data_IF_996431639047
#
_entry.id   IF_996431639047
#
_cell.length_a   1.000
_cell.length_b   1.000
_cell.length_c   1.000
_cell.angle_alpha   90.00
_cell.angle_beta   90.00
_cell.angle_gamma   90.00
#
_symmetry.space_group_name_H-M   'P 1'
#
loop_
_entity.id
_entity.type
_entity.pdbx_description
1 polymer ?
#
# COMPACT_ATOMS: atom_id res chain seq x y z
N UNK A 1 -59.58 -8.90 25.56
CA UNK A 1 -58.44 -9.68 25.14
C UNK A 1 -58.41 -9.39 23.82
N UNK A 2 -57.31 -8.74 23.28
CA UNK A 2 -57.29 -8.53 21.94
C UNK A 2 -56.34 -9.95 21.28
N UNK A 3 -56.84 -11.01 20.74
CA UNK A 3 -56.53 -12.09 19.76
C UNK A 3 -55.69 -11.60 18.61
N UNK A 4 -54.77 -11.02 18.77
CA UNK A 4 -53.97 -10.48 17.45
C UNK A 4 -53.36 -11.82 16.82
N UNK A 5 -53.48 -11.80 15.37
CA UNK A 5 -53.15 -13.05 14.85
C UNK A 5 -51.57 -12.73 15.00
N UNK A 6 -51.20 -14.41 15.24
CA UNK A 6 -49.71 -14.36 15.68
C UNK A 6 -48.76 -14.31 14.12
N UNK A 7 -48.33 -13.55 13.35
CA UNK A 7 -47.76 -13.63 11.87
C UNK A 7 -47.20 -14.86 11.78
N UNK A 8 -47.45 -15.74 10.66
CA UNK A 8 -46.48 -16.53 10.48
C UNK A 8 -44.83 -16.22 9.68
N UNK A 9 -44.41 -15.58 9.78
CA UNK A 9 -43.36 -14.62 8.99
C UNK A 9 -42.62 -13.39 10.15
N UNK A 10 -41.35 -13.78 10.28
CA UNK A 10 -40.27 -12.91 10.71
C UNK A 10 -40.59 -11.25 10.42
N UNK A 11 -40.45 -10.09 11.43
CA UNK A 11 -40.38 -9.05 10.94
C UNK A 11 -39.22 -8.44 11.54
N UNK A 12 -39.04 -7.37 10.49
CA UNK A 12 -37.26 -6.13 10.69
C UNK A 12 -38.09 -5.65 12.27
N UNK A 13 -37.13 -6.04 12.87
CA UNK A 13 -37.28 -5.15 15.02
C UNK A 13 -35.50 -5.05 14.74
N UNK A 14 -35.54 -3.56 15.73
CA UNK A 14 -33.96 -3.18 16.01
C UNK A 14 -33.26 -4.31 16.25
N UNK A 15 -33.67 -5.19 17.02
CA UNK A 15 -33.73 -5.94 18.24
C UNK A 15 -32.64 -7.48 16.88
N UNK A 16 -33.50 -7.93 16.11
CA UNK A 16 -33.52 -9.47 14.92
C UNK A 16 -32.98 -8.59 13.54
N UNK A 17 -32.68 -7.56 13.50
CA UNK A 17 -32.31 -6.88 12.28
C UNK A 17 -31.30 -7.41 11.13
N UNK A 18 -30.19 -7.76 11.65
CA UNK A 18 -29.21 -8.58 10.97
C UNK A 18 -29.42 -10.09 10.46
N UNK A 19 -30.37 -10.49 11.46
CA UNK A 19 -30.46 -11.81 11.43
C UNK A 19 -31.73 -11.92 10.37
N UNK A 20 -33.04 -11.29 10.16
CA UNK A 20 -33.58 -10.91 9.06
C UNK A 20 -33.41 -10.87 8.22
N UNK A 21 -32.04 -9.69 7.63
CA UNK A 21 -31.49 -9.02 6.46
C UNK A 21 -30.94 -10.81 6.34
N UNK A 22 -29.96 -11.36 6.40
CA UNK A 22 -29.20 -12.22 6.44
C UNK A 22 -30.04 -13.69 6.11
N UNK A 23 -31.23 -14.26 6.75
CA UNK A 23 -32.20 -14.57 6.52
C UNK A 23 -32.82 -14.78 4.71
N UNK A 24 -32.48 -13.87 4.37
CA UNK A 24 -33.00 -13.76 2.78
C UNK A 24 -31.71 -14.19 1.95
N UNK A 25 -30.92 -14.71 2.17
CA UNK A 25 -29.19 -15.06 1.56
C UNK A 25 -30.22 -16.66 1.10
N UNK A 26 -29.82 -16.62 -0.71
CA UNK A 26 -30.41 -17.29 -1.40
C UNK A 26 -29.97 -18.94 -1.14
N UNK A 27 -30.70 -20.06 -0.85
CA UNK A 27 -30.16 -21.29 -0.69
C UNK A 27 -29.34 -21.38 -1.54
N UNK A 28 -29.14 -21.66 -2.97
CA UNK A 28 -28.20 -21.51 -3.67
C UNK A 28 -26.87 -20.46 -3.92
N UNK A 29 -26.43 -20.04 -3.16
CA UNK A 29 -25.58 -19.00 -2.55
C UNK A 29 -24.21 -19.82 -2.42
N UNK A 30 -22.92 -19.65 -2.99
CA UNK A 30 -21.79 -20.61 -2.73
C UNK A 30 -21.49 -20.05 -1.34
N UNK A 31 -21.06 -21.05 -0.09
CA UNK A 31 -20.99 -20.80 1.02
C UNK A 31 -20.18 -19.92 1.51
N UNK A 32 -18.96 -19.70 0.81
CA UNK A 32 -18.00 -18.79 0.64
C UNK A 32 -18.61 -17.12 1.07
N UNK A 33 -19.70 -16.92 -0.16
CA UNK A 33 -19.95 -15.60 -0.51
C UNK A 33 -21.26 -15.81 0.69
N UNK A 34 -22.02 -16.63 0.89
CA UNK A 34 -23.08 -16.43 1.97
C UNK A 34 -22.23 -15.54 2.93
N UNK A 35 -21.35 -16.30 3.76
CA UNK A 35 -20.78 -16.00 4.66
C UNK A 35 -19.86 -14.64 4.73
N UNK A 36 -19.26 -14.27 4.11
CA UNK A 36 -18.90 -12.78 3.63
C UNK A 36 -19.94 -11.56 3.89
N UNK A 37 -21.29 -12.37 3.11
CA UNK A 37 -22.52 -11.19 3.43
C UNK A 37 -22.78 -10.90 4.58
N UNK A 38 -22.86 -11.96 4.97
CA UNK A 38 -23.80 -12.44 6.34
C UNK A 38 -22.72 -11.77 7.64
N UNK A 39 -21.48 -11.83 7.13
CA UNK A 39 -20.30 -10.60 8.46
C UNK A 39 -20.59 -9.62 8.22
N UNK A 40 -20.64 -8.62 6.89
CA UNK A 40 -20.67 -7.91 6.67
C UNK A 40 -22.29 -6.87 6.73
N UNK A 41 -23.47 -8.08 6.71
CA UNK A 41 -24.51 -7.15 7.34
C UNK A 41 -24.41 -7.74 8.78
N UNK A 42 -23.61 -8.33 9.44
CA UNK A 42 -23.66 -8.16 11.03
C UNK A 42 -22.90 -7.13 11.53
N UNK A 43 -21.63 -6.51 11.20
CA UNK A 43 -21.43 -5.63 11.80
C UNK A 43 -21.45 -4.50 11.19
N UNK A 44 -22.11 -4.37 10.20
CA UNK A 44 -22.86 -3.27 9.91
C UNK A 44 -23.90 -2.74 10.49
N UNK A 45 -24.89 -3.68 10.62
CA UNK A 45 -26.04 -3.18 11.44
C UNK A 45 -25.58 -3.06 13.13
N UNK A 46 -24.48 -3.81 13.54
CA UNK A 46 -23.54 -3.58 14.68
C UNK A 46 -23.64 -2.14 15.42
N UNK A 47 -22.69 -1.85 14.18
CA UNK A 47 -22.22 -0.42 14.05
C UNK A 47 -23.39 0.48 14.48
N UNK A 48 -24.48 0.74 13.27
CA UNK A 48 -25.34 1.31 13.42
C UNK A 48 -26.35 1.33 14.77
N UNK A 49 -26.35 0.43 15.59
CA UNK A 49 -27.03 0.68 16.69
C UNK A 49 -25.93 0.94 17.72
N UNK A 50 -24.67 0.72 17.58
CA UNK A 50 -24.00 1.50 18.69
C UNK A 50 -23.65 3.17 18.28
N UNK A 51 -24.03 3.06 17.03
CA UNK A 51 -23.78 4.54 16.57
C UNK A 51 -24.94 5.25 16.93
N UNK A 52 -26.52 4.65 17.20
CA UNK A 52 -27.85 5.59 16.83
C UNK A 52 -27.99 6.56 15.92
N UNK A 53 -27.52 6.66 14.79
CA UNK A 53 -27.37 7.66 13.85
C UNK A 53 -28.39 8.30 13.38
N UNK A 54 -28.64 9.73 13.58
CA UNK A 54 -29.79 10.24 12.74
C UNK A 54 -30.02 10.50 11.32
N UNK A 55 -31.07 10.62 10.70
CA UNK A 55 -31.15 10.46 9.51
C UNK A 55 -30.46 11.60 8.60
N UNK A 56 -30.04 12.91 9.37
CA UNK A 56 -29.32 13.67 9.10
C UNK A 56 -27.73 13.08 8.31
N UNK A 57 -27.44 12.56 9.91
CA UNK A 57 -25.89 11.62 9.37
C UNK A 57 -26.26 10.48 8.39
N UNK A 58 -27.45 9.50 8.60
CA UNK A 58 -27.14 8.75 7.36
C UNK A 58 -27.17 9.01 6.06
N UNK A 59 -27.72 9.94 6.13
CA UNK A 59 -28.02 10.99 4.84
C UNK A 59 -26.57 11.33 4.02
N UNK A 60 -25.66 11.84 4.96
CA UNK A 60 -24.13 12.64 4.93
C UNK A 60 -23.21 11.49 4.82
N UNK A 61 -23.87 10.11 5.36
CA UNK A 61 -22.42 8.93 5.08
C UNK A 61 -22.64 8.63 3.47
N UNK A 62 -24.73 8.37 2.93
CA UNK A 62 -24.62 7.85 2.21
C UNK A 62 -24.35 8.64 0.62
N UNK A 63 -23.74 10.41 0.99
CA UNK A 63 -23.22 11.79 0.36
C UNK A 63 -21.80 11.40 0.29
N UNK A 64 -21.64 10.73 1.58
CA UNK A 64 -20.18 10.39 1.22
C UNK A 64 -19.28 9.05 0.53
N UNK A 65 -20.46 8.24 0.58
CA UNK A 65 -19.99 6.92 -0.19
C UNK A 65 -20.27 7.22 -1.62
N UNK A 66 -21.35 8.06 -2.28
CA UNK A 66 -21.62 8.79 -3.10
C UNK A 66 -20.80 9.50 -4.10
N UNK A 67 -20.08 10.33 -3.33
CA UNK A 67 -19.38 11.15 -3.90
C UNK A 67 -17.84 10.58 -3.91
N UNK A 68 -17.40 9.45 -3.16
CA UNK A 68 -16.16 9.00 -3.35
C UNK A 68 -16.50 7.83 -4.81
N UNK A 69 -17.50 7.25 -4.90
CA UNK A 69 -17.70 6.49 -6.22
C UNK A 69 -17.92 7.54 -7.33
N UNK A 70 -18.05 8.83 -7.10
CA UNK A 70 -18.24 9.76 -8.30
C UNK A 70 -16.56 10.05 -8.21
N UNK A 71 -15.75 10.33 -7.42
CA UNK A 71 -14.10 10.71 -7.69
C UNK A 71 -13.14 9.55 -8.22
N UNK A 72 -13.95 8.39 -8.05
CA UNK A 72 -13.61 7.03 -8.73
C UNK A 72 -13.28 7.56 -10.49
N UNK A 73 -11.62 6.80 -11.21
CA UNK A 73 -11.76 7.07 -12.59
C UNK A 73 -10.32 6.14 -12.73
N UNK A 74 -9.92 5.81 -14.07
CA UNK A 74 -9.47 4.54 -14.68
C UNK A 74 -7.87 5.21 -13.96
N UNK A 75 -7.59 6.28 -13.20
CA UNK A 75 -6.66 6.76 -12.69
C UNK A 75 -6.39 7.40 -11.14
N UNK A 76 -7.62 7.43 -10.65
CA UNK A 76 -8.04 7.51 -9.46
C UNK A 76 -8.93 6.70 -8.62
N UNK A 77 -8.21 5.88 -7.81
CA UNK A 77 -9.05 4.86 -6.87
C UNK A 77 -9.45 5.26 -5.67
N UNK A 78 -10.72 6.44 -5.33
CA UNK A 78 -11.13 6.69 -4.27
C UNK A 78 -11.46 6.03 -3.18
N UNK A 79 -12.55 4.56 -3.83
CA UNK A 79 -12.56 3.78 -2.71
C UNK A 79 -11.12 2.63 -2.10
N UNK A 80 -10.45 2.32 -3.07
CA UNK A 80 -9.07 2.04 -2.69
C UNK A 80 -8.44 2.78 -1.78
N UNK A 81 -8.65 4.53 -1.56
CA UNK A 81 -7.87 5.21 -0.53
C UNK A 81 -8.75 5.24 0.71
N UNK A 82 -9.77 5.17 0.24
CA UNK A 82 -10.88 4.81 1.64
C UNK A 82 -10.49 3.85 2.22
N UNK A 83 -10.34 2.79 1.68
CA UNK A 83 -9.81 1.59 2.61
C UNK A 83 -8.30 1.74 2.79
N UNK A 84 -7.70 2.37 2.12
CA UNK A 84 -6.34 2.69 2.78
C UNK A 84 -6.45 3.85 4.10
N UNK A 85 -7.02 4.75 4.04
CA UNK A 85 -7.28 5.37 5.40
C UNK A 85 -7.65 4.66 6.88
N UNK A 86 -8.49 3.88 6.43
CA UNK A 86 -9.30 3.47 7.56
C UNK A 86 -8.32 1.62 7.65
N UNK A 87 -7.54 1.60 7.33
CA UNK A 87 -6.26 0.56 7.37
C UNK A 87 -6.72 -0.72 6.77
N UNK A 88 -7.93 -0.57 6.30
CA UNK A 88 -9.17 -1.99 5.78
C UNK A 88 -7.52 -2.48 4.64
N UNK A 89 -7.29 -1.83 4.21
CA UNK A 89 -5.92 -2.33 2.79
C UNK A 89 -4.98 -3.21 3.41
N UNK A 90 -3.89 -2.58 4.76
CA UNK A 90 -3.47 -3.17 5.29
C UNK A 90 -3.69 -4.45 6.10
N UNK A 91 -4.76 -4.12 6.88
CA UNK A 91 -5.56 -5.34 7.39
C UNK A 91 -5.62 -6.82 6.47
N UNK A 92 -6.09 -6.71 5.24
CA UNK A 92 -6.02 -7.44 3.92
C UNK A 92 -5.00 -7.92 3.92
N UNK A 93 -3.80 -7.23 4.03
CA UNK A 93 -2.66 -7.61 3.78
C UNK A 93 -1.74 -8.65 4.65
N UNK A 94 -1.79 -7.71 5.81
CA UNK A 94 -1.38 -9.07 7.37
C UNK A 94 -2.23 -9.97 7.24
N UNK A 95 -3.49 -10.26 6.59
CA UNK A 95 -4.25 -11.72 7.11
C UNK A 95 -3.54 -12.20 5.91
N UNK A 96 -3.42 -12.15 5.04
CA UNK A 96 -2.95 -12.74 3.49
C UNK A 96 -1.61 -13.38 3.55
N UNK A 97 -0.41 -11.91 4.11
CA UNK A 97 1.08 -12.35 4.24
C UNK A 97 1.65 -12.45 5.45
N UNK A 98 0.92 -13.57 5.92
CA UNK A 98 1.91 -14.13 7.29
C UNK A 98 2.76 -14.74 6.63
N UNK A 99 3.82 -13.67 7.04
CA UNK A 99 5.57 -13.99 7.01
C UNK A 99 6.23 -14.90 7.87
N UNK A 100 6.79 -15.85 7.59
CA UNK A 100 7.12 -16.83 8.95
C UNK A 100 8.78 -16.15 9.10
N UNK A 101 9.10 -15.92 10.22
CA UNK A 101 10.80 -15.77 11.14
C UNK A 101 11.42 -14.50 10.58
N UNK A 102 11.93 -14.63 9.82
CA UNK A 102 12.86 -13.16 8.99
C UNK A 102 11.99 -13.23 7.50
N UNK A 103 11.55 -13.57 7.14
CA UNK A 103 10.52 -12.95 5.62
C UNK A 103 10.26 -11.85 5.59
N UNK A 104 10.54 -11.21 4.58
CA UNK A 104 10.43 -9.76 4.33
C UNK A 104 8.88 -9.34 4.60
N UNK A 105 8.84 -8.32 5.32
CA UNK A 105 7.38 -8.01 5.51
C UNK A 105 6.36 -7.52 4.52
N UNK A 106 5.36 -7.74 4.13
CA UNK A 106 4.62 -7.07 3.19
C UNK A 106 4.28 -5.80 3.63
N UNK A 107 4.05 -4.57 3.03
CA UNK A 107 2.67 -3.76 3.03
C UNK A 107 1.76 -3.38 1.87
N UNK A 108 1.32 -2.38 1.58
CA UNK A 108 0.43 -2.04 0.41
C UNK A 108 1.23 -1.57 -0.72
N UNK A 109 0.68 -2.10 -1.96
CA UNK A 109 1.34 -1.23 -3.08
C UNK A 109 0.93 -0.08 -3.52
N UNK A 110 -0.07 0.25 -2.65
CA UNK A 110 -0.92 1.42 -3.31
C UNK A 110 -1.13 1.83 -5.19
N UNK A 111 -1.73 2.53 -5.32
CA UNK A 111 -2.65 2.62 -6.63
C UNK A 111 -1.78 3.35 -8.06
N UNK A 112 -0.18 3.61 -7.33
CA UNK A 112 1.30 3.88 -8.51
C UNK A 112 1.80 3.15 -9.14
N UNK A 113 1.68 1.56 -9.15
CA UNK A 113 2.51 0.93 -9.52
C UNK A 113 2.06 0.72 -11.15
N UNK A 114 3.01 0.50 -11.74
CA UNK A 114 2.76 0.49 -13.44
C UNK A 114 3.44 -0.99 -14.26
N UNK A 115 3.14 -1.53 -14.65
CA UNK A 115 3.31 -2.72 -15.18
C UNK A 115 4.35 -2.79 -16.38
N UNK A 116 4.81 -4.10 -16.73
CA UNK A 116 5.27 -4.09 -18.38
C UNK A 116 6.61 -2.79 -18.24
N UNK A 117 7.19 -2.57 -17.18
CA UNK A 117 8.71 -1.81 -17.39
C UNK A 117 9.61 -3.02 -17.54
N UNK A 118 10.77 -2.66 -19.08
CA UNK A 118 11.80 -3.40 -18.92
C UNK A 118 12.94 -3.55 -18.32
N UNK A 119 13.50 -4.56 -18.42
CA UNK A 119 14.74 -4.57 -17.22
C UNK A 119 15.89 -3.95 -17.51
N UNK A 120 16.31 -3.28 -16.50
CA UNK A 120 17.44 -2.50 -16.85
C UNK A 120 18.78 -2.86 -16.49
N UNK A 121 20.00 -2.29 -17.06
CA UNK A 121 21.19 -2.84 -16.53
C UNK A 121 21.44 -2.56 -15.02
N UNK A 122 22.46 -3.26 -14.04
CA UNK A 122 22.16 -2.57 -12.67
C UNK A 122 23.37 -1.33 -13.24
N UNK A 123 22.70 -0.60 -12.15
CA UNK A 123 23.26 0.96 -11.77
C UNK A 123 22.77 1.96 -12.80
N UNK A 124 21.23 1.78 -13.23
CA UNK A 124 20.98 2.80 -13.82
C UNK A 124 20.39 3.41 -12.96
N UNK A 125 20.34 4.46 -13.50
CA UNK A 125 19.90 6.24 -12.25
C UNK A 125 18.11 6.11 -13.16
N UNK A 126 17.39 5.94 -11.96
CA UNK A 126 16.39 6.05 -12.41
C UNK A 126 15.72 7.76 -11.85
N UNK A 127 16.62 8.52 -11.27
CA UNK A 127 16.16 9.91 -11.60
C UNK A 127 16.66 10.78 -12.60
N UNK A 128 15.55 10.73 -13.47
CA UNK A 128 15.45 11.36 -15.15
C UNK A 128 15.16 13.14 -14.63
N UNK A 129 15.06 13.14 -13.71
CA UNK A 129 14.23 14.94 -13.85
C UNK A 129 15.56 15.19 -12.76
N UNK A 130 16.11 15.09 -12.50
CA UNK A 130 17.75 15.71 -11.80
C UNK A 130 17.22 16.51 -10.10
N UNK A 131 15.78 15.83 -9.90
CA UNK A 131 15.25 16.71 -9.12
C UNK A 131 15.75 15.32 -7.36
N UNK A 132 16.21 16.57 -6.35
CA UNK A 132 16.24 15.35 -5.06
C UNK A 132 18.16 15.51 -4.67
N UNK A 133 17.80 14.91 -3.35
CA UNK A 133 19.09 14.21 -2.91
C UNK A 133 19.95 12.99 -3.57
N UNK A 134 20.96 13.39 -4.00
CA UNK A 134 21.02 11.71 -4.74
C UNK A 134 21.26 10.31 -3.82
N UNK A 135 21.04 9.22 -4.37
CA UNK A 135 20.88 7.98 -3.42
C UNK A 135 21.41 6.72 -4.56
N UNK A 136 21.88 5.89 -3.38
CA UNK A 136 22.73 4.77 -4.35
C UNK A 136 21.90 3.42 -3.30
N UNK A 137 20.57 2.71 -3.83
CA UNK A 137 20.15 1.56 -3.21
C UNK A 137 21.15 0.36 -3.67
N UNK A 138 21.47 -0.41 -2.54
CA UNK A 138 22.25 -1.62 -3.17
C UNK A 138 21.20 -2.58 -2.12
N UNK A 139 20.89 -3.98 -2.72
CA UNK A 139 20.05 -4.63 -1.98
C UNK A 139 20.57 -6.46 -2.37
N UNK A 140 20.39 -7.29 -1.59
CA UNK A 140 19.94 -8.72 -1.64
C UNK A 140 18.79 -9.31 -1.59
N UNK A 141 18.92 -10.47 -2.66
CA UNK A 141 17.41 -11.16 -2.31
C UNK A 141 18.02 -12.68 -2.10
N UNK A 142 17.51 -13.51 -1.03
CA UNK A 142 18.55 -14.49 -0.66
C UNK A 142 16.26 -15.18 -0.09
N UNK A 143 16.29 -16.52 0.40
CA UNK A 143 15.36 -17.19 0.88
C UNK A 143 15.50 -17.55 2.47
N UNK A 144 14.39 -17.79 3.47
CA UNK A 144 14.38 -17.88 4.49
C UNK A 144 15.79 -18.63 4.75
N UNK A 145 16.10 -19.58 3.92
CA UNK A 145 17.61 -20.51 4.56
C UNK A 145 18.80 -19.59 3.86
N UNK A 146 18.40 -18.68 3.78
CA UNK A 146 19.66 -17.75 3.13
C UNK A 146 20.56 -17.75 2.17
N UNK A 147 19.72 -18.77 1.38
CA UNK A 147 20.52 -18.97 -0.13
C UNK A 147 20.06 -17.56 -0.64
N UNK A 148 21.30 -17.74 -1.41
CA UNK A 148 20.64 -16.34 -2.89
C UNK A 148 19.96 -16.65 -3.44
N UNK A 149 18.84 -15.49 -4.02
CA UNK A 149 17.83 -15.98 -5.23
C UNK A 149 18.66 -15.72 -6.14
N UNK A 150 18.69 -15.91 -7.39
CA UNK A 150 19.55 -15.54 -8.78
C UNK A 150 17.88 -15.47 -9.34
N UNK A 151 18.06 -14.03 -10.77
CA UNK A 151 17.12 -14.07 -11.15
C UNK A 151 15.55 -13.81 -10.68
N UNK A 152 16.01 -13.21 -9.42
CA UNK A 152 14.73 -12.41 -8.98
C UNK A 152 14.26 -11.30 -9.48
N UNK A 153 12.99 -10.81 -10.46
CA UNK A 153 12.69 -9.64 -10.65
C UNK A 153 12.62 -8.28 -9.68
N UNK A 154 13.17 -7.80 -9.35
CA UNK A 154 12.60 -6.16 -8.77
C UNK A 154 12.26 -5.31 -9.28
N UNK A 155 10.84 -4.71 -9.15
CA UNK A 155 10.66 -3.70 -9.39
C UNK A 155 10.42 -2.14 -8.42
N UNK A 156 10.84 -1.66 -8.72
CA UNK A 156 10.57 -0.34 -7.63
C UNK A 156 10.01 1.32 -8.36
N UNK A 157 9.32 1.83 -7.40
CA UNK A 157 8.76 2.98 -7.59
C UNK A 157 9.25 3.60 -6.36
N UNK A 158 8.87 5.30 -6.67
CA UNK A 158 9.18 6.37 -5.87
C UNK A 158 8.51 7.71 -6.34
N UNK A 159 8.23 9.03 -5.36
CA UNK A 159 7.75 10.37 -5.96
C UNK A 159 9.23 10.69 -6.06
N UNK A 160 9.24 11.66 -7.14
CA UNK A 160 10.12 13.10 -7.04
C UNK A 160 10.14 13.63 -6.14
N UNK A 161 11.42 14.60 -5.89
CA UNK A 161 11.18 15.39 -4.26
C UNK A 161 10.42 16.40 -4.73
N UNK A 162 9.16 16.52 -5.57
CA UNK A 162 8.15 17.20 -5.58
C UNK A 162 6.91 16.54 -4.77
N UNK A 163 7.35 15.08 -4.42
CA UNK A 163 6.30 14.00 -3.67
C UNK A 163 5.18 14.10 -4.84
N UNK A 164 5.69 13.80 -6.10
CA UNK A 164 4.50 13.12 -7.00
C UNK A 164 5.30 11.86 -7.89
N UNK A 165 4.64 11.01 -8.14
CA UNK A 165 5.07 10.16 -9.05
C UNK A 165 4.75 10.40 -10.52
N UNK A 166 5.36 9.93 -11.76
CA UNK A 166 5.38 10.45 -12.78
C UNK A 166 3.69 10.39 -13.88
N UNK A 167 3.10 9.37 -13.40
CA UNK A 167 2.04 9.31 -13.70
C UNK A 167 0.86 9.95 -12.87
N UNK A 168 1.03 10.90 -12.03
CA UNK A 168 0.38 11.76 -12.02
C UNK A 168 0.72 13.21 -12.40
N UNK A 169 1.62 13.30 -12.77
CA UNK A 169 2.78 14.43 -13.69
C UNK A 169 2.74 14.17 -14.94
N UNK A 170 1.78 13.54 -15.87
CA UNK A 170 1.93 13.78 -17.40
C UNK A 170 2.23 14.92 -17.88
N UNK A 171 3.83 15.03 -19.15
CA UNK A 171 4.11 15.89 -19.41
C UNK A 171 4.61 16.77 -18.79
N UNK A 172 4.64 16.79 -17.27
CA UNK A 172 5.82 17.78 -16.66
C UNK A 172 6.49 16.96 -16.51
N UNK A 173 6.72 15.60 -15.54
CA UNK A 173 7.53 14.36 -15.37
C UNK A 173 7.75 14.35 -16.57
N UNK A 174 9.52 13.77 -16.89
CA UNK A 174 9.58 12.52 -18.01
C UNK A 174 9.31 10.97 -17.79
N UNK A 175 8.58 10.81 -18.55
CA UNK A 175 8.06 9.12 -18.44
C UNK A 175 8.90 8.06 -18.07
N UNK A 176 8.18 7.30 -16.96
CA UNK A 176 9.25 6.17 -15.98
C UNK A 176 10.33 7.03 -15.00
N UNK A 177 10.28 8.10 -15.34
CA UNK A 177 11.03 8.86 -13.85
C UNK A 177 10.93 7.82 -12.56
N UNK A 178 11.96 8.05 -11.43
CA UNK A 178 11.85 6.90 -10.46
C UNK A 178 11.29 5.88 -10.32
N UNK A 179 10.92 5.14 -11.51
CA UNK A 179 10.79 3.64 -11.64
C UNK A 179 11.60 2.94 -12.39
N UNK A 180 11.52 1.69 -11.88
CA UNK A 180 12.94 1.00 -13.20
C UNK A 180 12.49 -0.72 -12.25
N UNK A 181 12.72 -1.64 -13.32
CA UNK A 181 12.97 -3.02 -13.09
C UNK A 181 14.30 -3.43 -13.12
N UNK A 182 14.92 -4.59 -12.30
CA UNK A 182 16.13 -5.21 -12.36
C UNK A 182 15.69 -6.89 -12.31
N UNK A 183 17.56 -7.43 -12.20
CA UNK A 183 16.95 -8.84 -11.86
C UNK A 183 18.00 -8.96 -11.11
N UNK A 184 18.12 -9.66 -10.51
CA UNK A 184 19.38 -10.14 -9.44
C UNK A 184 20.17 -11.15 -9.81
N UNK A 185 21.53 -10.44 -9.69
CA UNK A 185 22.93 -11.68 -9.89
C UNK A 185 22.56 -13.09 -9.42
N UNK A 186 24.05 -13.86 -9.44
CA UNK A 186 23.79 -15.14 -9.00
C UNK A 186 24.86 -15.21 -7.64
N UNK A 187 24.65 -13.95 -7.03
CA UNK A 187 24.74 -14.02 -5.57
C UNK A 187 23.56 -13.34 -5.19
N UNK A 188 22.92 -13.26 -5.63
CA UNK A 188 20.89 -12.67 -5.40
C UNK A 188 21.40 -10.73 -4.89
N UNK A 189 22.35 -10.16 -5.12
CA UNK A 189 22.42 -8.68 -5.34
C UNK A 189 21.79 -8.14 -6.65
N UNK A 190 21.56 -6.66 -6.49
CA UNK A 190 21.40 -5.75 -7.58
C UNK A 190 21.68 -4.26 -6.67
N UNK A 191 21.20 -3.24 -7.74
CA UNK A 191 21.81 -2.39 -7.44
C UNK A 191 21.16 -1.28 -8.38
N UNK A 192 20.96 0.55 -7.77
CA UNK A 192 20.96 1.18 -8.49
C UNK A 192 20.79 2.76 -8.13
N UNK A 193 20.61 3.61 -8.90
CA UNK A 193 20.93 4.96 -8.54
C UNK A 193 19.35 5.69 -8.59
N UNK A 194 19.20 6.33 -7.28
CA UNK A 194 17.54 7.33 -7.25
C UNK A 194 18.08 8.15 -6.79
N UNK A 195 16.68 9.11 -6.19
CA UNK A 195 16.87 9.69 -5.32
C UNK A 195 16.32 9.57 -3.78
N UNK A 196 16.58 10.41 -3.00
CA UNK A 196 16.21 10.19 -1.86
C UNK A 196 15.11 9.92 -1.19
N UNK A 197 14.49 9.55 -0.30
CA UNK A 197 12.70 9.13 -0.77
C UNK A 197 12.17 10.36 0.42
N UNK A 198 11.45 11.36 0.16
CA UNK A 198 10.43 12.12 0.56
C UNK A 198 8.81 11.68 1.05
N UNK A 199 8.90 12.46 2.35
CA UNK A 199 7.28 12.12 2.49
C UNK A 199 6.40 13.18 1.66
N UNK A 200 5.02 12.84 1.25
CA UNK A 200 4.18 13.25 0.43
C UNK A 200 2.41 13.14 0.88
N UNK A 201 1.89 14.10 0.30
CA UNK A 201 0.26 13.81 0.75
C UNK A 201 -0.53 12.99 -0.04
N UNK A 202 -0.94 12.11 0.40
CA UNK A 202 -1.91 11.08 -0.53
C UNK A 202 -2.90 12.03 -1.27
N UNK A 203 -3.64 12.08 -2.33
CA UNK A 203 -4.77 12.66 -2.88
C UNK A 203 -5.59 13.31 -2.25
N UNK A 204 -5.70 14.30 -1.35
CA UNK A 204 -7.03 14.88 0.19
C UNK A 204 -7.57 16.03 -0.79
N UNK A 205 -7.55 16.26 -2.20
CA UNK A 205 -8.73 17.16 -2.65
C UNK A 205 -10.50 16.75 -2.85
N UNK A 206 -10.47 15.04 -2.58
CA UNK A 206 -11.18 14.26 -2.55
C UNK A 206 -12.53 14.35 -1.32
N UNK A 207 -13.68 13.31 -1.22
CA UNK A 207 -13.99 13.21 -0.10
C UNK A 207 -12.84 12.35 1.22
N UNK A 208 -11.99 11.59 1.06
CA UNK A 208 -11.64 11.01 1.60
C UNK A 208 -10.73 12.27 2.40
N UNK A 209 -9.60 13.06 1.55
CA UNK A 209 -8.92 14.37 2.02
C UNK A 209 -9.78 14.82 3.05
N UNK A 210 -10.86 15.36 2.89
CA UNK A 210 -12.56 15.99 4.04
C UNK A 210 -12.46 15.09 4.90
N UNK A 211 -12.28 13.79 4.52
CA UNK A 211 -12.74 12.93 5.93
C UNK A 211 -11.29 13.36 6.70
N UNK A 212 -10.32 13.10 6.30
CA UNK A 212 -9.43 12.77 7.24
C UNK A 212 -8.79 14.52 8.09
N UNK A 213 -9.47 15.54 7.45
CA UNK A 213 -9.33 16.93 8.24
C UNK A 213 -10.47 16.91 8.83
N UNK A 214 -11.30 16.37 8.57
CA UNK A 214 -12.55 16.65 9.87
C UNK A 214 -12.43 15.49 10.85
N UNK A 215 -11.36 14.39 10.76
CA UNK A 215 -10.78 13.91 11.84
C UNK A 215 -9.98 14.24 12.44
N UNK A 216 -9.21 15.60 12.30
CA UNK A 216 -8.13 16.13 12.47
C UNK A 216 -6.80 15.35 11.88
N UNK A 217 -6.57 14.37 10.96
CA UNK A 217 -5.31 13.29 10.75
C UNK A 217 -5.11 14.12 9.37
N UNK A 218 -3.35 14.14 9.06
CA UNK A 218 -2.96 14.56 7.57
C UNK A 218 -3.08 13.27 6.72
N UNK A 219 -2.65 14.40 5.58
CA UNK A 219 -2.55 13.18 4.61
C UNK A 219 -1.15 12.58 4.29
N UNK A 220 -0.06 13.08 5.08
CA UNK A 220 1.11 12.73 5.12
C UNK A 220 1.43 11.46 4.52
N UNK A 221 2.17 10.54 3.99
CA UNK A 221 2.73 8.99 4.30
C UNK A 221 4.35 9.30 4.32
N UNK A 222 4.75 8.66 5.16
CA UNK A 222 6.12 8.42 5.97
C UNK A 222 6.84 8.40 4.20
N UNK A 223 8.22 8.72 3.76
CA UNK A 223 8.96 8.59 2.81
C UNK A 223 9.73 7.28 2.29
N UNK A 224 9.29 6.83 1.61
CA UNK A 224 9.70 5.86 0.97
C UNK A 224 9.55 4.96 -0.08
N UNK A 225 10.29 4.58 -0.72
CA UNK A 225 10.98 3.81 -2.01
C UNK A 225 9.94 2.18 -1.98
N UNK A 226 8.89 2.04 -3.45
CA UNK A 226 8.43 0.84 -3.11
C UNK A 226 9.11 -0.18 -3.81
N UNK A 227 8.95 -1.74 -3.41
CA UNK A 227 9.35 -2.56 -4.43
C UNK A 227 8.59 -3.81 -4.61
N UNK A 228 8.69 -4.42 -5.83
CA UNK A 228 7.27 -5.49 -5.84
C UNK A 228 8.55 -6.74 -5.97
N UNK A 229 8.91 -7.65 -5.32
CA UNK A 229 10.17 -8.71 -5.99
C UNK A 229 9.08 -9.99 -6.12
N UNK A 230 9.67 -11.00 -6.87
CA UNK A 230 9.13 -11.91 -7.77
C UNK A 230 10.27 -12.45 -7.88
N UNK A 231 10.11 -14.28 -7.81
CA UNK A 231 10.67 -14.80 -8.37
C UNK A 231 10.07 -16.65 -8.28
N UNK A 232 10.33 -17.27 -9.82
CA UNK A 232 9.87 -18.80 -9.65
C UNK A 232 9.85 -19.70 -8.28
N UNK A 233 8.42 -20.01 -7.95
CA UNK A 233 8.79 -20.86 -6.92
C UNK A 233 8.46 -19.87 -5.54
N UNK A 234 8.46 -18.88 -5.53
CA UNK A 234 8.52 -17.54 -4.02
C UNK A 234 7.11 -16.85 -4.01
N UNK A 235 6.41 -16.60 -3.03
CA UNK A 235 5.60 -15.75 -2.83
C UNK A 235 6.05 -14.33 -3.20
N UNK A 236 5.16 -13.57 -4.09
CA UNK A 236 5.46 -11.99 -4.39
C UNK A 236 5.87 -11.12 -3.01
N UNK A 237 6.44 -10.29 -3.32
CA UNK A 237 6.67 -9.62 -1.74
C UNK A 237 6.57 -7.86 -2.05
N UNK A 238 5.99 -7.88 -1.56
CA UNK A 238 5.07 -5.88 -1.96
C UNK A 238 5.66 -5.82 -0.82
N UNK A 239 6.44 -4.46 -0.64
CA UNK A 239 6.48 -3.98 0.59
C UNK A 239 7.80 -2.70 -0.09
N UNK A 240 7.97 -1.58 1.28
CA UNK A 240 8.69 -0.60 1.17
C UNK A 240 9.72 -0.45 2.19
N UNK A 241 11.25 0.41 1.71
CA UNK A 241 11.95 0.88 2.63
C UNK A 241 11.43 2.44 2.62
N UNK A 242 11.39 2.76 4.27
CA UNK A 242 11.14 3.83 4.74
C UNK A 242 12.19 4.30 5.43
N UNK A 243 12.47 5.81 4.88
CA UNK A 243 13.16 6.71 6.05
C UNK A 243 12.78 7.22 6.91
N UNK A 244 14.17 6.81 7.55
CA UNK A 244 14.47 6.65 9.72
C UNK A 244 14.18 8.14 10.40
N UNK A 245 14.54 9.26 9.53
CA UNK A 245 13.86 10.56 10.06
C UNK A 245 13.30 10.90 9.44
N UNK A 246 11.82 10.20 8.58
CA UNK A 246 10.73 11.07 7.97
C UNK A 246 10.06 11.54 9.67
N UNK A 247 9.30 12.38 9.41
CA UNK A 247 8.53 13.51 11.12
C UNK A 247 7.12 12.11 10.97
N UNK A 248 6.60 11.45 10.03
CA UNK A 248 5.45 11.06 9.72
C UNK A 248 5.49 9.19 10.15
N UNK A 249 6.45 8.63 10.22
CA UNK A 249 6.92 7.53 10.48
C UNK A 249 5.84 6.81 11.34
N UNK A 250 5.84 7.64 12.41
CA UNK A 250 4.56 7.00 13.71
C UNK A 250 3.35 7.24 12.88
N UNK A 251 2.74 8.26 11.99
CA UNK A 251 1.58 8.33 12.11
C UNK A 251 1.54 8.34 10.29
N UNK A 252 1.96 7.28 9.62
CA UNK A 252 1.84 7.11 8.39
C UNK A 252 0.37 6.99 8.10
N UNK A 253 -0.46 7.70 6.91
CA UNK A 253 -1.87 7.59 6.64
C UNK A 253 -2.44 6.72 6.54
N UNK A 254 -1.83 5.88 5.88
CA UNK A 254 -2.30 4.13 5.28
C UNK A 254 -1.69 3.16 6.22
N UNK A 255 -1.24 3.73 7.28
CA UNK A 255 -0.98 2.71 8.22
C UNK A 255 0.54 1.53 7.75
N UNK A 256 1.21 1.79 6.92
CA UNK A 256 2.48 1.27 6.08
C UNK A 256 3.08 1.12 6.11
N UNK A 257 3.79 2.01 7.43
CA UNK A 257 4.66 1.50 8.14
C UNK A 257 5.45 0.41 9.43
N UNK A 258 6.37 -0.70 9.02
CA UNK A 258 6.31 -1.69 9.96
C UNK A 258 8.34 -1.72 10.44
N UNK A 259 8.10 -1.51 11.91
CA UNK A 259 9.68 -1.38 12.18
C UNK A 259 10.58 -2.10 11.48
N UNK A 260 10.63 -3.28 11.10
CA UNK A 260 11.51 -4.27 10.17
C UNK A 260 11.52 -3.33 9.10
N UNK A 261 10.91 -2.45 8.06
CA UNK A 261 10.67 -1.85 7.22
C UNK A 261 11.20 -1.04 7.36
N UNK A 262 11.66 0.13 8.39
CA UNK A 262 12.78 1.38 8.47
C UNK A 262 14.06 0.92 8.11
N UNK A 263 14.34 1.80 7.20
CA UNK A 263 15.88 1.32 6.05
C UNK A 263 16.84 1.99 7.10
N UNK A 264 18.42 1.75 6.53
CA UNK A 264 19.24 2.83 7.25
C UNK A 264 19.78 3.39 6.13
N UNK A 265 19.95 5.21 6.09
CA UNK A 265 20.38 5.75 5.24
C UNK A 265 21.86 6.48 5.55
N UNK A 266 22.53 6.36 4.93
CA UNK A 266 24.10 6.60 5.15
C UNK A 266 24.66 8.07 4.25
N UNK A 267 24.62 9.19 4.92
CA UNK A 267 25.57 9.78 3.91
C UNK A 267 26.73 9.76 3.92
N UNK A 268 27.05 9.50 2.40
CA UNK A 268 28.62 9.07 2.19
C UNK A 268 29.37 11.21 1.40
N UNK A 269 30.21 10.88 1.35
CA UNK A 269 30.74 12.02 1.63
C UNK A 269 32.01 12.11 1.19
N UNK A 270 32.33 10.70 0.01
CA UNK A 270 34.17 10.52 -0.23
C UNK A 270 33.76 10.86 -1.78
N UNK A 271 34.69 11.98 -2.05
CA UNK A 271 34.80 11.70 -4.00
C UNK A 271 35.19 10.42 -4.44
N UNK A 272 35.73 9.59 -4.46
CA UNK A 272 36.14 8.37 -5.03
C UNK A 272 35.01 7.21 -5.13
N UNK A 273 34.28 7.78 -3.67
CA UNK A 273 33.29 6.32 -3.49
C UNK A 273 31.97 7.12 -4.71
N UNK A 274 31.72 8.45 -4.39
CA UNK A 274 31.08 9.32 -5.35
C UNK A 274 31.24 8.83 -6.69
N UNK A 275 33.02 9.45 -6.99
CA UNK A 275 32.85 9.03 -8.98
C UNK A 275 32.93 7.75 -9.22
N UNK A 276 32.76 6.38 -8.03
CA UNK A 276 32.68 4.78 -8.50
C UNK A 276 30.95 4.76 -8.76
N UNK A 277 29.63 5.54 -8.47
CA UNK A 277 28.77 5.33 -9.04
C UNK A 277 28.48 6.53 -9.43
N UNK A 278 29.09 7.66 -10.07
CA UNK A 278 29.31 8.36 -11.07
C UNK A 278 28.14 9.75 -10.56
N UNK A 279 28.54 9.76 -9.44
CA UNK A 279 28.52 10.86 -8.83
C UNK A 279 29.01 12.15 -8.76
N UNK A 280 29.19 13.34 -8.57
CA UNK A 280 29.80 14.59 -8.23
C UNK A 280 30.47 14.81 -7.22
N UNK A 281 29.33 14.28 -6.35
CA UNK A 281 29.14 15.30 -4.30
C UNK A 281 29.18 13.91 -3.67
N UNK A 282 28.23 14.59 -2.83
CA UNK A 282 28.11 13.27 -1.40
C UNK A 282 26.68 12.84 -1.94
N UNK A 283 26.53 12.06 -1.67
CA UNK A 283 25.52 11.06 -1.71
C UNK A 283 24.85 10.55 -0.40
N UNK A 284 23.66 9.59 -0.79
CA UNK A 284 23.16 8.67 0.33
C UNK A 284 23.67 7.72 -0.12
N UNK A 285 23.82 6.43 0.96
CA UNK A 285 23.34 4.96 0.67
C UNK A 285 22.41 4.65 1.25
N UNK A 286 21.82 3.72 1.06
CA UNK A 286 21.03 2.00 1.55
C UNK A 286 21.47 1.00 1.35
N UNK A 287 21.38 -0.21 2.48
CA UNK A 287 21.80 -1.44 1.51
C UNK A 287 20.55 -2.50 2.68
N UNK A 288 19.87 -2.98 1.63
CA UNK A 288 18.60 -3.44 1.89
C UNK A 288 18.27 -4.92 1.85
N UNK A 289 18.73 -5.98 2.72
CA UNK A 289 18.25 -7.38 2.47
C UNK A 289 16.78 -8.05 2.18
N UNK A 290 16.40 -8.82 1.15
CA UNK A 290 15.02 -9.13 1.26
C UNK A 290 14.95 -10.62 1.02
N UNK A 291 14.46 -11.07 1.91
CA UNK A 291 14.25 -12.44 2.27
C UNK A 291 12.48 -13.02 1.81
N UNK A 292 13.19 -13.70 0.74
CA UNK A 292 11.60 -14.56 0.14
C UNK A 292 11.41 -15.92 0.81
N UNK A 293 9.63 -16.16 1.09
CA UNK A 293 9.44 -17.08 1.34
C UNK A 293 9.13 -18.34 -0.07
N UNK A 294 9.07 -19.60 -0.07
CA UNK A 294 8.62 -20.07 -1.17
C UNK A 294 7.29 -20.41 -1.04
N UNK A 295 6.79 -20.86 -2.04
CA UNK A 295 5.40 -21.09 -1.91
C UNK A 295 5.00 -22.03 -1.69
N UNK A 296 4.09 -22.68 -0.67
CA UNK A 296 3.68 -23.87 -0.60
C UNK A 296 3.84 -24.70 -1.64
N UNK A 297 3.67 -25.62 -2.37
CA UNK A 297 3.30 -26.26 -3.38
C UNK A 297 2.23 -27.22 -3.26
#
# INVERSE_FOLDING_TARGET
MSDTPQRSYPLFSEQDSAEIVNARIGPDVAPRTANMAAAIVRHLHAAVKEIEPTHEEWYAAIRFLTETGQMCSDWRQEFILLSDVLGVSMLVDAINHRRPGNATENTILGPFFVEGLPVLPAGTNLCLDGKGEPLVVTGSVSDTEGRPVAGATIDVWQTNDDGYYDVQQKGLQPEGNLRGKFESDAEGGFWFRSVRPRDYPIPDDGPVGKLLATLGRHPNRAAHIHFMIQAPGFETVITHIFSPDCPYLAEDTVFGVKESLVGEFERVDDAGAAAAYGFSGPFWKTDRPFVLKREEG
#
